data_IF_645264630282
#
_entry.id   IF_645264630282
#
_cell.length_a   1.000
_cell.length_b   1.000
_cell.length_c   1.000
_cell.angle_alpha   90.00
_cell.angle_beta   90.00
_cell.angle_gamma   90.00
#
_symmetry.space_group_name_H-M   'P 1'
#
loop_
_entity.id
_entity.type
_entity.pdbx_description
1 polymer ?
#
# COMPACT_ATOMS: atom_id res chain seq x y z
N UNK A 1 5.96 2.91 -26.82
CA UNK A 1 5.51 2.58 -24.69
C UNK A 1 6.10 1.76 -24.17
N UNK A 2 6.88 1.48 -23.51
CA UNK A 2 7.34 -0.06 -22.60
C UNK A 2 6.15 -0.61 -22.76
N UNK A 3 6.29 -2.21 -22.64
CA UNK A 3 5.22 -2.95 -22.11
C UNK A 3 5.44 -2.98 -20.97
N UNK A 4 4.36 -2.56 -20.19
CA UNK A 4 4.12 -2.82 -18.37
C UNK A 4 4.01 -4.33 -18.32
N UNK A 5 4.85 -5.14 -17.52
CA UNK A 5 4.86 -6.12 -17.45
C UNK A 5 4.63 -6.66 -15.43
N UNK A 6 5.20 -5.33 -14.63
CA UNK A 6 4.63 -5.56 -13.77
C UNK A 6 4.45 -4.39 -12.84
N UNK A 7 3.43 -4.57 -12.14
CA UNK A 7 3.06 -3.40 -11.04
C UNK A 7 2.97 -3.93 -9.85
N UNK A 8 3.47 -2.66 -9.13
CA UNK A 8 3.10 -2.81 -7.70
C UNK A 8 2.00 -2.08 -6.89
N UNK A 9 1.35 -2.99 -6.04
CA UNK A 9 0.16 -2.09 -5.48
C UNK A 9 0.74 -2.10 -3.90
N UNK A 10 0.64 -0.80 -3.52
CA UNK A 10 1.47 -0.60 -1.79
C UNK A 10 -0.05 -0.99 -0.86
N UNK A 11 -0.48 -1.60 -0.02
CA UNK A 11 -1.04 -1.66 1.07
C UNK A 11 -0.73 -1.52 2.03
N UNK A 12 -1.82 -0.45 2.80
CA UNK A 12 -1.29 0.09 4.68
C UNK A 12 -2.69 -0.85 5.05
N UNK A 13 -3.02 -1.33 4.33
CA UNK A 13 -4.24 -2.07 5.37
C UNK A 13 -5.68 -1.70 6.38
N UNK A 14 -6.05 -0.43 5.31
CA UNK A 14 -7.17 0.58 5.70
C UNK A 14 -8.37 0.26 5.30
N UNK A 15 -9.73 0.88 5.17
CA UNK A 15 -10.93 0.75 4.88
C UNK A 15 -11.00 0.81 3.23
N UNK A 16 -9.56 1.20 2.56
CA UNK A 16 -9.45 1.56 1.23
C UNK A 16 -8.74 0.71 0.40
N UNK A 17 -8.09 -0.68 1.25
CA UNK A 17 -7.55 -1.75 0.48
C UNK A 17 -8.31 -2.47 -0.41
N UNK A 18 -9.11 -2.52 -0.31
CA UNK A 18 -9.99 -3.18 -1.01
C UNK A 18 -9.94 -3.00 -2.19
N UNK A 19 -10.92 -2.05 -2.42
CA UNK A 19 -10.98 -0.47 -3.29
C UNK A 19 -9.65 -0.74 -3.93
N UNK A 20 -8.47 -0.07 -3.50
CA UNK A 20 -6.86 -0.18 -4.19
C UNK A 20 -6.43 -1.41 -4.90
N UNK A 21 -6.49 -2.57 -4.48
CA UNK A 21 -6.20 -3.90 -4.91
C UNK A 21 -7.03 -3.94 -5.79
N UNK A 22 -8.52 -3.91 -6.04
CA UNK A 22 -9.14 -4.16 -7.14
C UNK A 22 -9.14 -3.21 -8.22
N UNK A 23 -8.81 -2.57 -7.83
CA UNK A 23 -8.16 -0.92 -9.23
C UNK A 23 -6.54 -1.43 -9.71
N UNK A 24 -6.47 -1.59 -8.92
CA UNK A 24 -4.79 -2.34 -9.39
C UNK A 24 -4.73 -3.60 -10.27
N UNK A 25 -5.31 -4.44 -10.21
CA UNK A 25 -5.78 -5.71 -10.03
C UNK A 25 -6.50 -5.41 -11.64
N UNK A 26 -7.15 -4.82 -11.38
CA UNK A 26 -8.01 -4.41 -13.03
C UNK A 26 -6.56 -3.96 -14.15
N UNK A 27 -6.28 -2.90 -13.33
CA UNK A 27 -4.80 -2.44 -14.26
C UNK A 27 -4.27 -3.68 -14.88
N UNK A 28 -3.94 -4.50 -13.78
CA UNK A 28 -2.60 -5.77 -14.02
C UNK A 28 -3.35 -6.70 -15.24
N UNK A 29 -4.55 -6.92 -15.08
CA UNK A 29 -5.20 -7.82 -16.19
C UNK A 29 -5.34 -7.49 -17.49
N UNK A 30 -5.91 -5.33 -17.80
CA UNK A 30 -6.10 -5.33 -18.97
C UNK A 30 -4.61 -4.70 -19.63
N UNK A 31 -3.63 -5.03 -18.72
CA UNK A 31 -2.08 -4.96 -19.62
C UNK A 31 -1.39 -6.15 -19.21
N UNK A 32 -1.90 -7.50 -18.71
CA UNK A 32 -1.38 -8.70 -19.13
C UNK A 32 0.01 -8.85 -18.06
N UNK A 33 -0.27 -8.03 -17.19
CA UNK A 33 1.16 -7.40 -16.38
C UNK A 33 1.06 -8.51 -15.09
N UNK A 34 2.21 -8.76 -13.91
CA UNK A 34 1.49 -9.28 -12.57
C UNK A 34 1.69 -8.53 -12.18
N UNK A 35 0.74 -8.75 -11.00
CA UNK A 35 0.58 -8.04 -9.87
C UNK A 35 1.32 -8.12 -8.82
N UNK A 36 2.30 -7.23 -7.70
CA UNK A 36 3.31 -7.51 -6.58
C UNK A 36 2.00 -6.73 -6.15
N UNK A 37 1.84 -7.77 -4.29
CA UNK A 37 1.31 -6.95 -3.33
C UNK A 37 2.83 -6.42 -2.58
N UNK A 38 2.47 -5.07 -2.36
CA UNK A 38 3.99 -4.91 -1.42
C UNK A 38 3.23 -4.52 0.06
N UNK A 39 3.65 -4.67 1.12
CA UNK A 39 3.12 -4.42 2.33
C UNK A 39 4.04 -3.91 3.20
N UNK A 40 4.31 -2.34 3.50
CA UNK A 40 5.39 -2.37 4.93
C UNK A 40 5.28 -2.31 6.14
N UNK A 41 5.33 -3.05 7.29
CA UNK A 41 5.56 -2.92 8.60
C UNK A 41 6.57 -1.72 9.22
N UNK A 42 5.75 -0.28 9.27
CA UNK A 42 6.64 0.84 9.50
C UNK A 42 7.45 0.39 10.77
N UNK A 43 8.57 0.51 10.59
CA UNK A 43 9.83 0.06 12.04
C UNK A 43 9.35 1.59 12.74
N UNK A 44 8.62 2.67 12.64
CA UNK A 44 8.51 3.76 13.72
C UNK A 44 7.65 3.28 14.73
N UNK A 45 6.54 2.14 14.20
CA UNK A 45 5.14 1.56 15.18
C UNK A 45 5.90 0.51 16.09
N UNK A 46 6.80 -0.05 15.64
CA UNK A 46 7.75 -1.21 15.86
C UNK A 46 8.71 -0.35 17.18
N UNK A 47 9.11 0.43 17.04
CA UNK A 47 9.95 1.49 17.85
C UNK A 47 9.12 2.02 19.57
N UNK A 48 7.80 2.09 18.88
CA UNK A 48 6.97 2.81 20.29
C UNK A 48 6.63 1.76 20.88
N UNK A 49 6.36 0.57 20.17
CA UNK A 49 6.27 -0.92 21.22
C UNK A 49 7.05 -1.33 21.61
N UNK A 50 9.03 -0.92 21.22
CA UNK A 50 9.78 -1.32 22.49
C UNK A 50 9.97 -0.20 23.45
N UNK A 51 9.53 1.14 22.98
CA UNK A 51 9.37 1.90 24.51
C UNK A 51 8.70 1.73 25.17
N UNK A 52 7.18 1.39 25.35
CA UNK A 52 6.52 0.91 26.05
C UNK A 52 6.97 -0.36 27.04
N UNK A 53 7.31 -1.51 25.74
CA UNK A 53 8.21 -2.58 26.66
C UNK A 53 9.56 -2.05 27.70
N UNK A 54 9.83 -1.05 27.50
CA UNK A 54 11.26 -0.59 28.01
C UNK A 54 10.80 0.17 29.31
N UNK A 55 9.50 0.66 29.38
CA UNK A 55 8.64 1.27 30.70
C UNK A 55 8.25 -0.06 31.40
N UNK A 56 8.70 -0.88 31.59
CA UNK A 56 8.01 -2.20 32.37
C UNK A 56 6.90 -3.15 31.92
N UNK A 57 6.08 -3.07 30.82
CA UNK A 57 5.06 -3.61 30.26
C UNK A 57 5.85 -4.89 29.41
N UNK A 58 4.90 -5.90 29.38
CA UNK A 58 5.68 -6.88 28.92
C UNK A 58 4.19 -7.28 27.50
N UNK A 59 5.44 -6.07 26.61
CA UNK A 59 4.97 -5.96 25.41
C UNK A 59 6.49 -6.58 24.49
N UNK A 60 6.34 -7.52 23.63
CA UNK A 60 7.43 -7.72 22.90
C UNK A 60 7.10 -7.68 21.21
N UNK A 61 8.61 -7.06 20.66
CA UNK A 61 8.39 -6.11 19.66
C UNK A 61 8.26 -7.37 18.53
N UNK A 62 8.99 -8.19 18.35
CA UNK A 62 8.86 -9.61 17.73
C UNK A 62 7.59 -10.31 17.85
N UNK A 63 6.97 -10.56 18.87
CA UNK A 63 5.23 -11.25 18.78
C UNK A 63 4.80 -10.23 17.79
N UNK A 64 4.89 -9.12 18.22
CA UNK A 64 3.88 -7.57 17.62
C UNK A 64 4.07 -7.70 16.44
N UNK A 65 5.38 -7.60 15.34
CA UNK A 65 5.36 -7.77 14.06
C UNK A 65 4.70 -9.16 13.25
N UNK A 66 5.33 -10.04 14.09
CA UNK A 66 4.63 -11.43 13.66
C UNK A 66 3.52 -11.64 13.67
N UNK A 67 2.89 -11.11 15.14
CA UNK A 67 0.97 -10.70 15.07
C UNK A 67 0.34 -9.83 13.57
N UNK A 68 0.94 -8.95 13.47
CA UNK A 68 0.73 -7.88 12.01
C UNK A 68 0.93 -8.95 11.21
N UNK A 69 1.83 -9.32 10.52
CA UNK A 69 2.26 -10.00 9.77
C UNK A 69 1.52 -11.10 9.24
N UNK A 70 0.87 -12.31 10.06
CA UNK A 70 0.15 -12.82 10.06
C UNK A 70 -1.34 -12.51 9.89
N UNK A 71 -1.81 -11.13 10.46
CA UNK A 71 -2.85 -10.88 10.34
C UNK A 71 -3.34 -10.17 9.04
N UNK A 72 -2.03 -9.55 8.28
CA UNK A 72 -1.98 -8.80 7.18
C UNK A 72 -2.15 -10.04 5.76
N UNK A 73 -1.52 -11.11 6.03
CA UNK A 73 -1.18 -12.42 5.05
C UNK A 73 -3.14 -12.61 4.78
N UNK A 74 -3.49 -12.73 6.05
CA UNK A 74 -5.07 -13.38 5.97
C UNK A 74 -6.00 -12.38 5.33
N UNK A 75 -5.64 -11.08 5.29
CA UNK A 75 -6.49 -9.99 4.42
C UNK A 75 -6.00 -10.28 3.00
N UNK A 76 -4.82 -10.38 2.64
CA UNK A 76 -4.54 -10.53 1.13
C UNK A 76 -5.03 -11.79 0.76
N UNK A 77 -4.80 -12.67 1.83
CA UNK A 77 -5.60 -14.35 1.48
C UNK A 77 -7.55 -13.96 0.60
N UNK A 78 -7.70 -13.15 1.60
CA UNK A 78 -9.23 -13.23 1.33
C UNK A 78 -9.58 -12.05 -0.14
N UNK A 79 -8.31 -11.16 -0.13
CA UNK A 79 -8.76 -10.15 -0.99
C UNK A 79 -8.21 -11.09 -2.81
N UNK A 80 -7.59 -11.56 -2.41
CA UNK A 80 -6.96 -12.71 -3.39
C UNK A 80 -8.48 -13.73 -3.86
N UNK A 81 -8.69 -14.17 -3.13
CA UNK A 81 -10.04 -15.35 -3.51
C UNK A 81 -11.21 -14.33 -3.47
N UNK A 82 -11.25 -13.02 -3.04
CA UNK A 82 -12.97 -12.28 -3.81
C UNK A 82 -12.32 -11.38 -5.50
N UNK A 83 -11.05 -12.13 -5.68
CA UNK A 83 -10.56 -11.00 -6.94
C UNK A 83 -11.08 -12.04 -7.75
N UNK A 84 -11.77 -11.61 -9.13
CA UNK A 84 -11.18 -12.20 -10.57
C UNK A 84 -9.95 -12.63 -11.02
N UNK A 85 -8.79 -11.46 -10.71
CA UNK A 85 -7.48 -11.58 -10.93
C UNK A 85 -7.22 -13.26 -10.79
N UNK A 86 -6.38 -13.42 -12.04
CA UNK A 86 -5.00 -14.87 -11.97
C UNK A 86 -4.58 -14.54 -10.61
N UNK A 87 -4.43 -15.62 -9.62
CA UNK A 87 -4.18 -15.48 -8.62
C UNK A 87 -2.42 -16.23 -8.92
N UNK A 88 -1.91 -17.15 -9.91
CA UNK A 88 -1.06 -17.21 -10.17
C UNK A 88 0.05 -16.29 -11.04
N UNK A 89 -0.50 -15.12 -11.22
CA UNK A 89 -0.17 -13.57 -11.37
C UNK A 89 -0.13 -13.13 -10.32
N UNK A 90 -0.14 -13.27 -8.85
CA UNK A 90 -0.27 -12.07 -7.71
C UNK A 90 0.63 -12.54 -7.15
N UNK A 91 2.00 -12.27 -6.59
CA UNK A 91 2.93 -11.84 -5.78
C UNK A 91 2.98 -10.98 -4.30
N UNK A 92 3.37 -11.53 -3.25
CA UNK A 92 3.54 -10.64 -2.40
C UNK A 92 4.19 -10.07 -1.19
N UNK A 93 4.85 -9.39 -1.16
CA UNK A 93 6.43 -9.19 -0.34
C UNK A 93 5.68 -8.17 0.94
N UNK A 94 5.96 -9.04 2.03
CA UNK A 94 6.07 -7.91 3.59
C UNK A 94 7.69 -6.97 3.77
N UNK A 95 7.71 -6.59 4.34
CA UNK A 95 9.11 -6.01 4.81
C UNK A 95 8.47 -5.14 5.40
N UNK A 96 9.56 -5.10 6.92
CA UNK A 96 9.21 -3.82 8.18
C UNK A 96 10.65 -2.87 7.64
N UNK A 97 10.46 -1.49 7.88
CA UNK A 97 10.94 -0.59 7.66
C UNK A 97 10.61 0.68 7.49
N UNK A 98 10.90 1.95 6.91
CA UNK A 98 10.57 3.18 6.26
C UNK A 98 9.62 2.72 5.07
N UNK A 99 8.46 3.25 5.15
CA UNK A 99 7.35 2.99 4.23
C UNK A 99 8.12 3.15 2.52
N UNK A 100 8.29 4.47 2.55
CA UNK A 100 8.33 5.20 1.67
C UNK A 100 10.37 4.12 0.83
N UNK A 101 11.12 4.13 1.60
CA UNK A 101 12.46 4.02 1.47
C UNK A 101 12.57 2.60 0.60
N UNK A 102 11.54 1.48 1.55
CA UNK A 102 11.43 0.08 1.24
C UNK A 102 10.45 -0.23 0.04
N UNK A 103 9.15 0.74 -0.45
CA UNK A 103 8.83 0.60 -1.45
C UNK A 103 9.81 0.90 -2.88
N UNK A 104 11.00 1.96 -2.27
CA UNK A 104 11.31 2.89 -3.78
C UNK A 104 12.53 1.39 -4.03
N UNK A 105 13.32 0.83 -2.90
CA UNK A 105 13.84 -0.25 -2.88
C UNK A 105 13.35 -1.48 -3.46
N UNK A 106 12.24 -1.56 -3.38
CA UNK A 106 11.33 -2.64 -4.19
C UNK A 106 11.09 -2.20 -5.55
N UNK A 107 10.83 -0.77 -5.89
CA UNK A 107 10.74 -0.60 -7.09
C UNK A 107 12.01 -0.95 -8.17
N UNK A 108 13.19 -0.90 -7.54
CA UNK A 108 14.49 -1.09 -8.34
C UNK A 108 14.57 -2.53 -8.61
N UNK A 109 14.42 -3.39 -6.85
CA UNK A 109 14.64 -4.23 -6.83
C UNK A 109 14.50 -5.64 -7.61
N UNK A 110 12.55 -5.54 -7.92
CA UNK A 110 11.91 -6.09 -8.58
C UNK A 110 11.43 -5.88 -9.60
N UNK A 111 12.20 -4.94 -10.38
CA UNK A 111 11.77 -4.04 -11.95
C UNK A 111 10.22 -3.86 -11.99
N UNK A 112 9.46 -3.07 -11.51
CA UNK A 112 8.59 -2.25 -11.30
C UNK A 112 8.42 -1.56 -12.66
N UNK A 113 7.81 -1.64 -13.11
CA UNK A 113 6.95 -0.74 -14.30
C UNK A 113 6.27 0.18 -13.90
N UNK A 114 5.62 -0.17 -12.73
CA UNK A 114 4.43 1.10 -12.23
C UNK A 114 4.03 0.81 -10.87
N UNK A 115 3.44 1.72 -10.07
CA UNK A 115 3.17 1.57 -8.93
C UNK A 115 1.90 2.03 -8.81
N UNK A 116 0.70 1.72 -8.42
CA UNK A 116 -0.76 1.98 -7.63
C UNK A 116 -0.83 2.10 -6.11
N UNK A 117 -1.13 3.45 -5.61
CA UNK A 117 -1.49 3.60 -4.23
C UNK A 117 -2.49 4.55 -3.90
N UNK A 118 -2.55 4.28 -2.71
CA UNK A 118 -3.47 5.38 -2.22
C UNK A 118 -2.54 6.92 -1.51
N UNK A 119 -3.78 7.66 -1.86
CA UNK A 119 -3.35 9.17 -1.38
C UNK A 119 -3.28 9.36 -0.37
N UNK A 120 -4.36 8.36 0.77
CA UNK A 120 -4.20 8.99 2.11
C UNK A 120 -3.54 7.60 2.69
N UNK A 121 -3.20 7.94 3.85
CA UNK A 121 -2.76 6.87 5.06
C UNK A 121 -3.38 6.47 6.17
N UNK A 122 -3.05 5.62 7.04
CA UNK A 122 -3.73 5.48 8.18
C UNK A 122 -4.21 6.29 8.86
N UNK A 123 -4.00 7.67 8.60
CA UNK A 123 -4.26 8.83 10.22
C UNK A 123 -5.40 9.79 8.99
N UNK A 124 -6.95 8.78 9.49
CA UNK A 124 -8.24 9.89 8.78
C UNK A 124 -8.28 11.26 9.30
N UNK A 125 -7.17 12.16 8.95
CA UNK A 125 -7.11 13.47 9.77
C UNK A 125 -8.15 14.05 8.01
N UNK A 126 -9.17 14.29 8.47
CA UNK A 126 -10.35 14.43 7.23
C UNK A 126 -10.17 16.07 6.55
N UNK A 127 -8.63 16.73 6.38
CA UNK A 127 -8.36 17.51 5.87
C UNK A 127 -7.11 17.28 4.63
N UNK A 128 -7.44 17.27 3.68
CA UNK A 128 -6.68 17.31 2.37
C UNK A 128 -5.20 17.19 1.89
N UNK A 129 -4.75 16.66 2.70
CA UNK A 129 -3.13 16.27 2.48
C UNK A 129 -3.17 15.00 2.33
N UNK A 130 -2.13 14.73 0.77
CA UNK A 130 -1.62 13.90 0.34
C UNK A 130 -0.51 13.18 1.87
N UNK A 131 -0.80 11.92 2.18
CA UNK A 131 -0.46 11.23 2.98
C UNK A 131 1.62 11.41 2.49
N UNK A 132 2.37 11.20 3.37
CA UNK A 132 3.79 11.64 3.95
C UNK A 132 4.61 10.33 2.74
N UNK A 133 3.87 9.22 3.46
CA UNK A 133 4.43 8.18 1.78
C UNK A 133 4.41 8.54 0.49
N UNK A 134 2.84 9.12 0.38
CA UNK A 134 2.62 8.95 -1.13
C UNK A 134 3.18 10.63 -1.48
N UNK A 135 3.35 11.22 -1.09
CA UNK A 135 4.47 12.44 -1.57
C UNK A 135 5.57 12.24 -2.01
N UNK A 136 5.96 11.37 -0.82
CA UNK A 136 7.86 11.58 -1.37
C UNK A 136 7.92 10.07 -2.44
N UNK A 137 6.66 9.57 -2.41
CA UNK A 137 6.77 8.45 -3.65
C UNK A 137 6.61 9.36 -5.11
N UNK A 138 5.67 10.35 -5.33
CA UNK A 138 5.44 11.22 -6.57
C UNK A 138 6.27 11.59 -6.67
N UNK A 139 7.53 12.28 -5.65
CA UNK A 139 8.48 13.29 -6.23
C UNK A 139 9.89 11.95 -6.49
N UNK A 140 9.89 10.89 -5.91
CA UNK A 140 11.47 9.76 -5.98
C UNK A 140 10.82 8.71 -6.41
N UNK A 141 9.66 8.30 -7.14
CA UNK A 141 9.65 6.86 -7.67
C UNK A 141 10.05 7.71 -9.49
N UNK A 142 10.96 6.30 -9.99
CA UNK A 142 11.38 6.44 -10.97
C UNK A 142 10.47 5.76 -12.29
N UNK A 143 9.57 5.72 -11.72
CA UNK A 143 8.58 4.74 -12.52
C UNK A 143 7.56 5.56 -12.24
N UNK A 144 6.21 5.56 -13.13
CA UNK A 144 4.63 6.11 -13.02
C UNK A 144 4.28 5.69 -11.91
N UNK A 145 3.36 6.73 -11.10
CA UNK A 145 2.65 6.31 -10.13
C UNK A 145 1.63 6.65 -10.23
N UNK A 146 0.31 6.21 -10.12
CA UNK A 146 -1.08 5.66 -10.10
C UNK A 146 -1.37 6.36 -8.63
N UNK A 147 -2.26 7.49 -8.46
CA UNK A 147 -2.91 7.82 -7.39
C UNK A 147 -4.41 7.04 -7.06
N UNK A 148 -4.84 6.41 -6.65
CA UNK A 148 -6.19 5.83 -6.30
C UNK A 148 -6.71 6.41 -5.50
N UNK A 149 -8.21 6.83 -5.36
CA UNK A 149 -8.75 7.55 -4.48
C UNK A 149 -10.53 6.41 -4.73
N UNK A 150 -11.21 5.98 -3.60
CA UNK A 150 -12.23 5.55 -3.53
C UNK A 150 -13.34 6.56 -4.07
N UNK A 151 -14.50 6.33 -4.56
CA UNK A 151 -15.61 7.02 -5.13
C UNK A 151 -15.82 7.70 -4.14
N UNK A 152 -15.97 7.30 -2.12
CA UNK A 152 -16.62 8.63 -1.54
C UNK A 152 -15.73 9.61 -1.53
N UNK A 153 -14.43 9.64 -1.50
CA UNK A 153 -13.20 10.25 -1.81
C UNK A 153 -13.74 11.16 -2.91
N UNK A 154 -13.48 10.60 -3.60
CA UNK A 154 -13.63 11.24 -5.36
C UNK A 154 -15.26 12.23 -4.97
N UNK A 155 -16.09 11.90 -5.03
CA UNK A 155 -16.94 12.63 -4.89
C UNK A 155 -17.03 13.82 -3.84
N UNK A 156 -16.12 13.66 -2.79
CA UNK A 156 -16.63 15.13 -1.92
C UNK A 156 -15.48 16.09 -2.34
N UNK A 157 -14.29 15.46 -3.84
CA UNK A 157 -13.31 16.26 -4.14
C UNK A 157 -14.14 17.09 -5.60
N UNK A 158 -14.99 16.35 -6.25
CA UNK A 158 -15.90 16.68 -6.87
C UNK A 158 -16.77 18.18 -6.52
N UNK A 159 -17.18 17.88 -5.79
CA UNK A 159 -18.29 19.00 -4.86
C UNK A 159 -17.27 19.92 -4.45
N UNK A 160 -16.81 19.86 -3.79
CA UNK A 160 -15.73 21.08 -3.76
C UNK A 160 -15.16 21.89 -4.87
N UNK A 161 -14.61 21.28 -5.81
CA UNK A 161 -14.06 21.78 -7.65
C UNK A 161 -15.64 22.38 -7.73
N UNK A 162 -16.49 22.11 -7.78
CA UNK A 162 -17.92 22.66 -8.57
C UNK A 162 -18.50 24.04 -7.57
N UNK A 163 -18.00 24.09 -6.44
CA UNK A 163 -18.11 25.08 -5.44
C UNK A 163 -17.34 26.12 -4.86
N UNK A 164 -15.84 25.71 -5.58
CA UNK A 164 -15.00 27.29 -5.86
C UNK A 164 -14.50 27.71 -6.60
#
# INVERSE_FOLDING_TARGET
MENVKKIMVALAFTSHSEGLFNYAAKIAQLLNAELIIASIINSRDIMAVGMVASMGYEVDAEHYVQGIEAERKKMVEHLIQTSSFNRKNIRTIFKVGNPTDELLKLIVKENIDMIVMGVKGRSDLEHIFVGSVAEKLFRRSPVPVISFRDEKSAEQLRKKIIHA
#
